data_IF_426905412191
#
_entry.id   IF_426905412191
#
_cell.length_a   1.000
_cell.length_b   1.000
_cell.length_c   1.000
_cell.angle_alpha   90.00
_cell.angle_beta   90.00
_cell.angle_gamma   90.00
#
_symmetry.space_group_name_H-M   'P 1'
#
loop_
_entity.id
_entity.type
_entity.pdbx_description
1 polymer ?
#
# COMPACT_ATOMS: atom_id res chain seq x y z
N UNK A 1 9.79 -4.94 12.18
CA UNK A 1 8.82 -4.05 11.86
C UNK A 1 7.82 -4.12 13.71
N UNK A 2 7.20 -3.13 13.90
CA UNK A 2 6.30 -2.89 14.90
C UNK A 2 5.05 -2.32 14.52
N UNK A 3 3.92 -2.61 15.04
CA UNK A 3 2.43 -2.04 13.90
C UNK A 3 2.85 -0.68 14.23
N UNK A 4 3.24 0.18 15.29
CA UNK A 4 3.21 1.71 15.79
C UNK A 4 3.99 2.34 14.75
N UNK A 5 5.15 1.65 13.81
CA UNK A 5 5.78 1.74 12.97
C UNK A 5 5.32 2.46 11.99
N UNK A 6 4.11 1.10 11.28
CA UNK A 6 3.32 0.85 10.30
C UNK A 6 2.20 2.04 10.09
N UNK A 7 1.78 2.42 11.39
CA UNK A 7 0.63 3.82 11.38
C UNK A 7 1.49 4.30 11.36
N UNK A 8 2.59 4.99 11.67
CA UNK A 8 3.27 6.29 11.39
C UNK A 8 3.31 6.48 10.27
N UNK A 9 4.19 5.20 8.99
CA UNK A 9 4.49 5.19 7.99
C UNK A 9 3.47 5.67 7.26
N UNK A 10 2.13 5.11 7.19
CA UNK A 10 0.80 5.45 6.55
C UNK A 10 0.85 7.12 6.57
N UNK A 11 0.33 7.46 7.69
CA UNK A 11 0.29 8.92 8.44
C UNK A 11 1.00 9.33 7.79
N UNK A 12 2.48 9.25 7.83
CA UNK A 12 3.74 9.91 7.29
C UNK A 12 3.01 10.38 5.36
N UNK A 13 2.96 9.19 4.64
CA UNK A 13 2.27 9.08 2.99
C UNK A 13 0.62 9.74 3.06
N UNK A 14 0.45 9.84 3.95
CA UNK A 14 -1.64 10.23 3.56
C UNK A 14 -2.13 9.01 3.58
N UNK A 15 -1.53 7.78 3.71
CA UNK A 15 -2.62 6.35 3.88
C UNK A 15 -3.33 6.80 4.86
N UNK A 16 -4.66 7.01 4.90
CA UNK A 16 -5.71 7.18 6.01
C UNK A 16 -6.34 5.32 6.50
N UNK A 17 -5.83 5.17 7.49
CA UNK A 17 -5.94 3.92 8.25
C UNK A 17 -7.34 3.29 8.84
N UNK A 18 -7.98 4.58 9.15
CA UNK A 18 -9.28 4.56 9.67
C UNK A 18 -9.96 3.61 9.87
N UNK A 19 -10.96 2.90 10.67
CA UNK A 19 -11.36 1.66 10.87
C UNK A 19 -10.69 0.65 9.59
N UNK A 20 -9.72 0.80 9.38
CA UNK A 20 -8.94 -0.32 8.85
C UNK A 20 -8.09 -1.22 9.90
N UNK A 21 -8.23 -2.65 10.37
CA UNK A 21 -7.27 -3.46 11.12
C UNK A 21 -6.62 -3.72 10.14
N UNK A 22 -4.80 -3.25 10.83
CA UNK A 22 -3.81 -4.18 10.19
C UNK A 22 -3.07 -5.06 10.67
N UNK A 23 -2.74 -5.82 10.03
CA UNK A 23 -2.31 -7.04 10.45
C UNK A 23 -0.57 -7.34 10.31
N UNK A 24 0.12 -7.28 10.83
CA UNK A 24 1.77 -7.84 10.51
C UNK A 24 1.51 -9.70 10.24
N UNK A 25 2.08 -10.03 9.17
CA UNK A 25 2.05 -11.66 8.94
C UNK A 25 3.22 -12.26 9.05
N UNK A 26 4.32 -12.83 10.25
CA UNK A 26 5.28 -13.44 10.15
C UNK A 26 5.75 -14.74 9.66
N UNK A 27 5.11 -14.47 8.63
CA UNK A 27 5.51 -16.58 8.47
C UNK A 27 6.02 -16.11 7.13
N UNK A 28 7.27 -16.52 7.64
CA UNK A 28 8.22 -17.13 6.81
C UNK A 28 8.43 -17.55 5.23
N UNK A 29 7.59 -18.39 5.14
CA UNK A 29 7.12 -19.14 4.40
C UNK A 29 6.35 -18.37 3.12
N UNK A 30 6.03 -16.99 3.65
CA UNK A 30 5.19 -15.96 2.67
C UNK A 30 6.60 -14.92 1.60
N UNK A 31 7.53 -15.52 2.42
CA UNK A 31 8.95 -14.84 2.10
C UNK A 31 8.98 -14.39 0.22
N UNK A 32 8.23 -16.15 0.11
CA UNK A 32 8.72 -16.24 -1.44
C UNK A 32 7.30 -15.98 -2.39
N UNK A 33 6.67 -15.53 -1.58
CA UNK A 33 5.41 -15.20 -2.45
C UNK A 33 5.33 -14.13 -3.35
N UNK A 34 4.98 -13.39 -4.18
CA UNK A 34 4.87 -12.67 -5.04
C UNK A 34 4.00 -11.09 -4.31
N UNK A 35 3.33 -11.55 -2.97
CA UNK A 35 2.57 -10.62 -2.71
C UNK A 35 3.11 -10.12 -1.57
N UNK A 36 3.02 -8.48 -1.33
CA UNK A 36 3.60 -7.93 -0.94
C UNK A 36 2.28 -7.55 0.86
N UNK A 37 0.74 -7.41 0.58
CA UNK A 37 -0.08 -8.10 1.20
C UNK A 37 -1.03 -8.86 0.44
N UNK A 38 -2.29 -8.03 1.26
CA UNK A 38 -3.75 -8.43 1.39
C UNK A 38 -4.70 -7.53 1.66
N UNK A 39 -5.53 -6.91 1.04
CA UNK A 39 -6.76 -6.55 1.65
C UNK A 39 -7.99 -7.64 1.71
N UNK A 40 -8.57 -7.71 2.84
CA UNK A 40 -9.48 -8.97 2.96
C UNK A 40 -10.94 -8.61 2.53
N UNK A 41 -11.61 -9.72 1.77
CA UNK A 41 -12.66 -9.32 1.19
C UNK A 41 -13.87 -8.39 1.67
N UNK A 42 -13.48 -8.23 2.93
CA UNK A 42 -14.46 -7.42 3.87
C UNK A 42 -14.54 -6.01 3.19
N UNK A 43 -13.28 -5.52 3.11
CA UNK A 43 -12.58 -4.57 2.94
C UNK A 43 -12.60 -3.82 4.77
N UNK A 44 -12.59 -4.49 5.31
CA UNK A 44 -11.81 -3.94 6.61
C UNK A 44 -10.54 -4.46 7.58
N UNK A 45 -9.64 -5.04 6.57
CA UNK A 45 -7.95 -5.10 7.23
C UNK A 45 -7.49 -5.52 5.97
N UNK A 46 -6.06 -5.58 6.42
CA UNK A 46 -5.07 -5.04 5.36
C UNK A 46 -4.28 -6.07 5.99
N UNK A 47 -3.53 -7.32 5.50
CA UNK A 47 -2.54 -8.00 6.32
C UNK A 47 -1.04 -7.80 5.58
N UNK A 48 0.05 -7.24 6.18
CA UNK A 48 1.25 -7.37 5.71
C UNK A 48 2.26 -8.54 5.98
N UNK A 49 2.63 -8.80 4.62
CA UNK A 49 3.85 -9.80 4.47
C UNK A 49 5.15 -9.51 4.66
N UNK A 50 6.03 -10.17 4.82
CA UNK A 50 7.30 -10.03 5.40
C UNK A 50 7.77 -9.19 4.62
N UNK A 51 7.76 -9.04 3.13
CA UNK A 51 8.24 -8.65 2.56
C UNK A 51 7.59 -7.51 1.69
N UNK A 52 6.59 -7.22 2.42
CA UNK A 52 6.60 -4.95 2.67
C UNK A 52 7.28 -4.68 3.62
N UNK A 53 8.57 -5.33 4.35
CA UNK A 53 8.94 -4.57 5.41
C UNK A 53 10.93 -4.78 4.57
N UNK A 54 10.72 -4.98 3.31
CA UNK A 54 12.16 -5.11 2.92
C UNK A 54 12.63 -3.46 3.02
N UNK A 55 12.19 -2.29 2.76
CA UNK A 55 12.31 -1.07 3.19
C UNK A 55 11.48 0.05 2.81
N UNK A 56 11.35 1.07 3.65
CA UNK A 56 9.74 1.75 4.12
C UNK A 56 9.52 2.03 2.44
N UNK A 57 10.11 2.70 1.35
CA UNK A 57 9.00 2.36 0.13
C UNK A 57 8.53 1.49 -0.16
N UNK A 58 8.91 0.40 -0.11
CA UNK A 58 7.90 -0.68 -0.06
C UNK A 58 7.09 -1.03 0.40
N UNK A 59 7.21 -0.10 1.46
CA UNK A 59 5.86 -0.31 3.08
C UNK A 59 5.14 0.50 2.21
N UNK A 60 5.23 1.83 1.88
CA UNK A 60 4.56 2.46 1.32
C UNK A 60 3.55 2.40 0.45
N UNK A 61 4.08 1.99 -0.85
CA UNK A 61 3.67 1.46 -2.20
C UNK A 61 2.75 0.16 -1.57
N UNK A 62 2.99 -0.88 -0.73
CA UNK A 62 2.04 -1.56 -0.31
C UNK A 62 1.22 -1.17 0.17
N UNK A 63 1.33 -0.25 1.50
CA UNK A 63 0.03 0.18 2.20
C UNK A 63 -1.13 0.66 1.14
N UNK A 64 -0.41 1.52 0.51
CA UNK A 64 -1.24 2.24 -0.52
C UNK A 64 -2.31 1.29 -1.60
N UNK A 65 -1.31 0.06 -2.23
CA UNK A 65 -1.82 -0.67 -2.76
C UNK A 65 -3.19 -1.44 -2.26
N UNK A 66 -3.10 -2.07 -0.82
CA UNK A 66 -4.17 -2.40 -0.10
C UNK A 66 -5.15 -1.29 0.00
N UNK A 67 -4.54 -0.41 0.58
CA UNK A 67 -5.45 1.15 0.74
C UNK A 67 -6.93 1.21 -0.42
N UNK A 68 -6.06 1.07 -1.78
CA UNK A 68 -7.11 0.98 -2.89
C UNK A 68 -7.71 -0.15 -3.20
N UNK A 69 -7.67 -1.43 -2.56
CA UNK A 69 -8.54 -2.32 -2.79
C UNK A 69 -9.46 -1.78 -1.55
N UNK A 70 -8.97 -1.87 -0.58
CA UNK A 70 -10.27 -1.38 0.47
C UNK A 70 -11.51 -0.49 -0.15
N UNK A 71 -11.10 0.59 -0.55
CA UNK A 71 -11.53 1.80 -1.33
C UNK A 71 -12.60 1.21 -2.60
N UNK A 72 -11.83 0.05 -3.36
CA UNK A 72 -12.49 -0.21 -4.41
C UNK A 72 -13.75 -1.30 -4.06
N UNK A 73 -13.36 -2.26 -3.32
CA UNK A 73 -13.83 -3.35 -2.28
C UNK A 73 -15.28 -2.81 -1.78
N UNK A 74 -15.16 -1.40 -1.22
CA UNK A 74 -16.31 -0.54 -0.66
C UNK A 74 -17.48 0.25 -1.52
N UNK A 75 -16.89 0.37 -2.77
CA UNK A 75 -17.23 1.36 -3.30
C UNK A 75 -17.89 0.68 -4.43
N UNK A 76 -17.53 -0.40 -5.15
CA UNK A 76 -17.82 -1.53 -6.26
C UNK A 76 -18.63 -2.49 -5.85
N UNK A 77 -17.84 -3.48 -4.32
CA UNK A 77 -17.40 -4.50 -4.21
C UNK A 77 -16.85 -5.43 -4.46
N UNK A 78 -16.78 -6.35 -3.93
CA UNK A 78 -15.71 -7.90 -4.67
C UNK A 78 -15.59 -7.93 -6.06
N UNK A 79 -14.45 -7.61 -6.81
CA UNK A 79 -14.34 -8.77 -8.35
C UNK A 79 -15.12 -9.65 -8.88
N UNK A 80 -16.12 -9.66 -9.70
CA UNK A 80 -16.85 -11.13 -9.64
C UNK A 80 -16.45 -11.74 -10.74
N UNK A 81 -15.17 -11.45 -11.53
CA UNK A 81 -14.85 -12.21 -12.26
C UNK A 81 -13.06 -11.85 -12.82
N UNK A 82 -12.31 -12.37 -13.55
CA UNK A 82 -10.95 -12.17 -13.70
C UNK A 82 -10.61 -10.89 -14.18
N UNK A 83 -11.49 -10.80 -15.52
CA UNK A 83 -10.90 -8.56 -15.80
C UNK A 83 -11.31 -7.87 -14.66
N UNK A 84 -12.29 -7.96 -14.04
CA UNK A 84 -12.41 -6.96 -12.95
C UNK A 84 -11.71 -7.52 -11.87
N UNK A 85 -10.87 -8.13 -11.55
CA UNK A 85 -10.07 -8.12 -10.50
C UNK A 85 -8.58 -7.59 -11.17
N UNK A 86 -8.41 -7.51 -12.12
CA UNK A 86 -7.34 -7.15 -13.13
C UNK A 86 -7.02 -5.71 -13.45
N UNK A 87 -8.50 -5.05 -13.06
CA UNK A 87 -8.62 -3.49 -13.42
C UNK A 87 -8.32 -3.02 -12.26
N UNK A 88 -8.55 -3.89 -10.79
CA UNK A 88 -8.67 -3.52 -9.76
C UNK A 88 -7.16 -3.26 -9.20
N UNK A 89 -6.50 -4.36 -9.56
CA UNK A 89 -5.03 -4.09 -9.72
C UNK A 89 -4.05 -3.34 -9.92
N UNK A 90 -4.34 -2.99 -11.19
CA UNK A 90 -3.86 -2.28 -12.31
C UNK A 90 -4.31 -0.77 -11.66
N UNK A 91 -5.57 -0.62 -10.81
CA UNK A 91 -5.65 0.67 -10.43
C UNK A 91 -5.39 1.21 -8.90
N UNK A 92 -4.89 -0.44 -8.09
CA UNK A 92 -4.12 -0.22 -6.88
C UNK A 92 -2.59 0.29 -7.28
N UNK A 93 -1.98 -0.75 -8.55
CA UNK A 93 -0.40 -0.28 -8.96
C UNK A 93 -0.09 0.99 -9.73
N UNK A 94 -0.80 1.78 -10.36
CA UNK A 94 -0.94 3.25 -11.09
C UNK A 94 -0.75 4.23 -9.46
N UNK A 95 -2.04 3.45 -8.30
CA UNK A 95 -1.94 4.58 -7.53
C UNK A 95 -0.50 4.63 -6.39
N UNK A 96 0.46 3.65 -6.79
CA UNK A 96 2.12 3.83 -5.65
C UNK A 96 2.39 4.47 -5.71
N UNK A 97 3.34 5.55 -6.65
CA UNK A 97 3.94 6.37 -6.79
C UNK A 97 3.22 7.92 -6.29
N UNK A 98 1.81 7.59 -6.35
CA UNK A 98 1.65 8.95 -5.43
C UNK A 98 1.73 9.34 -4.43
N UNK A 99 1.41 7.98 -3.72
CA UNK A 99 1.44 7.87 -1.91
C UNK A 99 3.28 7.97 -1.78
N UNK A 100 3.92 7.68 -2.49
CA UNK A 100 5.41 7.83 -2.44
C UNK A 100 5.69 9.38 -2.56
N UNK A 101 4.98 9.68 -3.55
CA UNK A 101 5.29 11.41 -4.29
C UNK A 101 4.76 12.36 -2.87
N UNK A 102 3.35 11.60 -2.43
CA UNK A 102 2.82 12.47 -1.36
C UNK A 102 3.94 12.63 0.18
N UNK A 103 4.35 11.23 0.59
CA UNK A 103 5.36 11.29 1.92
C UNK A 103 6.44 12.17 1.72
N UNK A 104 7.12 11.94 0.08
CA UNK A 104 8.53 13.00 -0.10
C UNK A 104 8.23 14.34 0.14
N UNK A 105 7.32 14.89 -0.40
CA UNK A 105 6.70 16.17 -0.43
C UNK A 105 6.33 16.52 1.07
N UNK A 106 6.16 16.01 1.79
CA UNK A 106 5.15 16.29 3.17
C UNK A 106 6.08 16.16 4.20
N UNK A 107 7.53 15.50 3.74
CA UNK A 107 8.75 15.01 5.20
C UNK A 107 9.40 15.77 4.74
N UNK A 108 9.58 16.54 3.78
CA UNK A 108 10.69 17.67 3.61
C UNK A 108 12.09 17.14 2.55
N UNK A 109 11.47 15.60 2.68
CA UNK A 109 12.60 14.79 1.98
C UNK A 109 12.99 15.26 0.61
N UNK A 110 13.54 16.65 0.16
CA UNK A 110 13.72 17.77 -1.09
C UNK A 110 13.59 16.75 -2.33
N UNK A 111 12.27 17.19 -2.81
CA UNK A 111 11.63 17.49 -4.06
C UNK A 111 12.88 18.06 -5.20
N UNK A 112 13.91 18.32 -4.41
CA UNK A 112 15.15 19.06 -5.78
C UNK A 112 15.69 17.68 -6.53
N UNK A 113 15.49 16.78 -6.67
CA UNK A 113 15.99 15.13 -7.16
C UNK A 113 15.35 15.04 -8.08
N UNK A 114 13.80 15.05 -8.03
CA UNK A 114 12.99 14.02 -9.11
C UNK A 114 12.65 15.15 -10.11
N UNK A 115 13.17 16.18 -10.29
CA UNK A 115 12.53 17.11 -11.99
C UNK A 115 13.81 17.58 -12.22
N UNK A 116 14.91 17.22 -12.54
CA UNK A 116 16.43 17.71 -12.74
C UNK A 116 16.81 16.99 -13.88
N UNK A 117 15.87 16.00 -14.35
CA UNK A 117 16.18 15.68 -16.13
C UNK A 117 14.85 15.87 -16.66
N UNK A 118 15.43 17.13 -16.91
CA UNK A 118 14.63 17.59 -17.91
C UNK A 118 15.01 19.13 -18.83
N UNK A 119 16.19 19.26 -19.66
CA UNK A 119 16.36 20.36 -19.97
C UNK A 119 17.61 19.89 -21.09
#
# INVERSE_FOLDING_TARGET
MQLRHVEQVAKDAGIGLEGIKVKIIRDTDLVNREFYGRAVPKGNSIELYPRAFTDKENLIMTLGHERMHVYQIKTFGAPDNSRMLGLYEKGAELSEPEWLNYYYTNNNVKANDFFKEGK
#
